data_IF_246367405146
#
_entry.id   IF_246367405146
#
_cell.length_a   1.000
_cell.length_b   1.000
_cell.length_c   1.000
_cell.angle_alpha   90.00
_cell.angle_beta   90.00
_cell.angle_gamma   90.00
#
_symmetry.space_group_name_H-M   'P 1'
#
loop_
_entity.id
_entity.type
_entity.pdbx_description
1 polymer ?
#
# COMPACT_ATOMS: atom_id res chain seq x y z
N UNK A 1 -6.51 -8.53 -0.98
CA UNK A 1 -6.54 -8.00 -1.95
C UNK A 1 -7.53 -8.14 -3.23
N UNK A 2 -8.07 -8.90 -3.22
CA UNK A 2 -9.37 -9.28 -4.37
C UNK A 2 -10.46 -8.53 -3.95
N UNK A 3 -10.94 -8.36 -3.10
CA UNK A 3 -11.89 -7.37 -2.64
C UNK A 3 -11.99 -6.01 -2.72
N UNK A 4 -10.45 -5.56 -2.61
CA UNK A 4 -10.08 -4.02 -3.01
C UNK A 4 -9.96 -3.97 -4.40
N UNK A 5 -9.73 -4.61 -5.26
CA UNK A 5 -9.63 -5.04 -6.69
C UNK A 5 -11.33 -4.61 -7.11
N UNK A 6 -12.22 -5.33 -6.71
CA UNK A 6 -13.72 -5.48 -6.80
C UNK A 6 -14.48 -3.90 -6.87
N UNK A 7 -13.66 -3.42 -5.59
CA UNK A 7 -14.12 -2.14 -5.21
C UNK A 7 -13.47 -1.16 -5.73
N UNK A 8 -12.42 -1.04 -6.20
CA UNK A 8 -11.81 -0.07 -7.66
C UNK A 8 -12.43 -0.16 -8.67
N UNK A 9 -12.46 -1.31 -9.29
CA UNK A 9 -13.51 -1.29 -10.92
C UNK A 9 -14.88 -0.60 -10.15
N UNK A 10 -15.65 -0.93 -9.66
CA UNK A 10 -17.29 -0.62 -8.83
C UNK A 10 -17.20 0.73 -8.30
N UNK A 11 -16.19 1.23 -8.23
CA UNK A 11 -15.83 2.91 -7.95
C UNK A 11 -15.12 3.64 -9.46
N UNK A 12 -14.50 2.43 -9.95
CA UNK A 12 -14.40 3.37 -11.55
C UNK A 12 -15.35 3.46 -12.19
N UNK A 13 -16.35 2.45 -12.38
CA UNK A 13 -16.82 2.54 -13.41
C UNK A 13 -18.28 3.54 -13.44
N UNK A 14 -18.30 3.52 -11.85
CA UNK A 14 -19.43 4.97 -11.30
C UNK A 14 -18.81 6.45 -11.75
N UNK A 15 -17.56 6.42 -11.48
CA UNK A 15 -16.92 7.56 -11.32
C UNK A 15 -16.71 8.27 -12.91
N UNK A 16 -16.56 6.93 -14.01
CA UNK A 16 -16.43 7.05 -15.14
C UNK A 16 -17.91 7.44 -15.79
N UNK A 17 -18.68 7.26 -15.27
CA UNK A 17 -20.41 7.59 -15.77
C UNK A 17 -20.72 8.71 -14.94
N UNK A 18 -20.01 9.52 -14.43
CA UNK A 18 -20.65 10.68 -13.90
C UNK A 18 -21.78 10.89 -12.56
N UNK A 19 -21.52 9.40 -12.02
CA UNK A 19 -22.34 9.47 -10.92
C UNK A 19 -21.79 10.00 -9.60
N UNK A 20 -22.04 11.23 -9.04
CA UNK A 20 -21.01 10.82 -7.42
C UNK A 20 -22.05 10.43 -6.36
N UNK A 21 -23.15 10.21 -6.40
CA UNK A 21 -23.57 9.37 -5.71
C UNK A 21 -23.25 8.09 -5.03
N UNK A 22 -23.39 7.30 -6.39
CA UNK A 22 -22.79 5.97 -5.94
C UNK A 22 -21.52 4.83 -5.68
N UNK A 23 -20.26 6.15 -6.00
CA UNK A 23 -19.33 5.20 -5.35
C UNK A 23 -18.78 5.75 -4.33
N UNK A 24 -19.31 7.01 -3.80
CA UNK A 24 -19.59 7.08 -2.28
C UNK A 24 -20.08 5.76 -1.37
N UNK A 25 -21.91 5.51 -1.79
CA UNK A 25 -21.94 4.37 -1.32
C UNK A 25 -21.55 3.36 -1.68
N UNK A 26 -20.47 2.79 -2.49
CA UNK A 26 -19.56 1.67 -2.84
C UNK A 26 -18.54 1.35 -1.65
N UNK A 27 -17.71 2.86 -1.72
CA UNK A 27 -16.55 2.89 -0.55
C UNK A 27 -17.09 2.50 0.66
N UNK A 28 -18.30 3.29 1.54
CA UNK A 28 -18.83 3.19 2.52
C UNK A 28 -19.23 1.18 2.51
N UNK A 29 -19.55 1.02 1.81
CA UNK A 29 -20.33 -0.77 2.08
C UNK A 29 -18.91 -1.18 2.18
N UNK A 30 -17.97 -1.18 0.85
CA UNK A 30 -16.23 -1.70 0.81
C UNK A 30 -15.98 -1.58 2.68
N UNK A 31 -15.49 -0.63 2.73
CA UNK A 31 -15.21 -0.43 4.34
C UNK A 31 -15.43 -0.97 5.29
N UNK A 32 -17.14 -1.03 5.61
CA UNK A 32 -17.78 -1.57 6.09
C UNK A 32 -17.93 -3.14 6.41
N UNK A 33 -18.47 -3.59 4.95
CA UNK A 33 -18.03 -5.44 5.37
C UNK A 33 -16.60 -5.63 5.40
N UNK A 34 -15.33 -4.94 4.77
CA UNK A 34 -14.30 -5.31 5.52
C UNK A 34 -13.79 -5.35 6.89
N UNK A 35 -14.07 -4.37 7.52
CA UNK A 35 -14.44 -3.86 9.21
C UNK A 35 -15.06 -5.29 9.65
N UNK A 36 -16.11 -6.04 9.14
CA UNK A 36 -16.69 -6.97 9.48
C UNK A 36 -15.75 -8.29 9.21
N UNK A 37 -15.27 -8.64 8.14
CA UNK A 37 -14.45 -9.45 7.70
C UNK A 37 -13.29 -9.85 8.43
N UNK A 38 -12.49 -8.62 8.36
CA UNK A 38 -11.42 -8.60 8.90
C UNK A 38 -11.29 -8.70 10.26
N UNK A 39 -12.26 -8.11 11.69
CA UNK A 39 -12.21 -8.76 12.50
C UNK A 39 -12.79 -9.94 13.05
N UNK A 40 -13.92 -10.67 11.97
CA UNK A 40 -13.34 -12.39 11.91
C UNK A 40 -12.55 -12.93 11.99
N UNK A 41 -12.09 -13.03 10.87
CA UNK A 41 -10.37 -13.35 10.36
C UNK A 41 -9.47 -13.22 11.69
N UNK A 42 -9.63 -11.91 12.43
CA UNK A 42 -8.34 -11.70 13.18
C UNK A 42 -8.58 -12.44 14.86
N UNK A 43 -10.03 -12.30 14.90
CA UNK A 43 -10.23 -13.46 15.95
C UNK A 43 -10.34 -14.53 16.20
N UNK A 44 -10.47 -15.12 14.62
CA UNK A 44 -10.33 -16.37 14.18
C UNK A 44 -8.78 -16.96 14.52
N UNK A 45 -7.54 -15.86 13.41
CA UNK A 45 -6.21 -16.33 13.95
C UNK A 45 -5.40 -16.54 15.37
N UNK A 46 -6.74 -15.56 16.17
CA UNK A 46 -6.13 -15.44 17.96
C UNK A 46 -6.65 -16.58 18.25
N UNK A 47 -7.59 -17.15 18.17
CA UNK A 47 -8.16 -18.26 18.43
C UNK A 47 -7.60 -19.81 18.40
N UNK A 48 -7.36 -19.51 17.20
CA UNK A 48 -6.54 -20.94 16.57
C UNK A 48 -5.02 -21.03 16.65
N UNK A 49 -4.53 -19.92 17.01
CA UNK A 49 -2.73 -19.74 16.94
C UNK A 49 -2.23 -20.42 17.54
N UNK A 50 -2.59 -21.63 18.25
CA UNK A 50 -1.64 -22.91 18.16
C UNK A 50 -2.11 -23.80 17.58
N UNK A 51 -3.42 -24.30 16.76
CA UNK A 51 -3.56 -25.07 15.70
C UNK A 51 -2.71 -24.51 14.80
N UNK A 52 -2.72 -23.52 14.06
CA UNK A 52 -2.35 -23.17 13.06
C UNK A 52 -0.31 -23.55 12.75
N UNK A 53 0.06 -23.08 14.13
CA UNK A 53 1.25 -23.30 14.18
C UNK A 53 1.80 -24.96 14.22
N UNK A 54 0.78 -25.78 14.93
CA UNK A 54 1.19 -27.32 14.90
C UNK A 54 0.95 -27.72 13.14
N UNK A 55 0.38 -27.37 12.53
CA UNK A 55 0.42 -27.40 11.11
C UNK A 55 1.76 -27.27 10.44
N UNK A 56 2.38 -26.04 11.01
CA UNK A 56 3.87 -26.38 10.48
C UNK A 56 5.11 -27.08 10.52
N UNK A 57 4.97 -27.02 12.20
CA UNK A 57 6.12 -28.08 12.69
C UNK A 57 5.18 -28.81 14.24
N UNK A 58 6.10 -29.66 14.41
CA UNK A 58 5.70 -30.85 15.98
C UNK A 58 6.72 -30.42 16.92
N UNK A 59 7.82 -29.22 16.80
CA UNK A 59 8.73 -29.07 17.79
C UNK A 59 7.80 -27.95 18.77
N UNK A 60 7.18 -28.41 19.94
CA UNK A 60 6.09 -27.39 21.17
C UNK A 60 7.46 -26.10 21.38
N UNK A 61 8.47 -26.56 21.05
CA UNK A 61 9.31 -24.75 21.56
C UNK A 61 8.92 -23.77 19.86
N UNK A 62 8.61 -24.48 19.40
CA UNK A 62 8.81 -23.29 18.02
C UNK A 62 6.80 -23.21 17.87
N UNK A 63 6.06 -23.88 18.37
CA UNK A 63 4.74 -24.07 18.21
C UNK A 63 4.71 -22.73 19.48
N UNK A 64 4.96 -22.63 20.85
CA UNK A 64 4.38 -21.80 21.87
C UNK A 64 5.66 -20.49 21.37
N UNK A 65 6.62 -20.03 20.78
CA UNK A 65 6.86 -19.12 20.44
C UNK A 65 6.31 -18.45 19.23
N UNK A 66 5.94 -19.50 18.20
CA UNK A 66 4.89 -18.71 17.30
C UNK A 66 3.68 -18.02 17.73
N UNK A 67 3.04 -18.65 18.71
CA UNK A 67 1.61 -18.55 19.36
C UNK A 67 2.08 -17.26 20.29
N UNK A 68 2.49 -16.66 20.37
CA UNK A 68 2.69 -16.10 21.43
C UNK A 68 3.21 -14.68 20.59
N UNK A 69 3.49 -14.82 19.46
CA UNK A 69 4.13 -14.09 18.47
C UNK A 69 2.76 -14.05 17.36
N UNK A 70 1.50 -14.55 17.29
CA UNK A 70 0.83 -14.07 16.56
C UNK A 70 -0.07 -12.88 16.43
N UNK A 71 -0.67 -12.63 18.17
CA UNK A 71 -1.14 -11.48 18.00
C UNK A 71 -0.47 -10.33 17.09
N UNK A 72 0.90 -9.98 17.46
CA UNK A 72 0.91 -8.89 17.13
C UNK A 72 1.45 -8.98 15.20
N UNK A 73 1.37 -10.46 14.34
CA UNK A 73 0.79 -10.70 13.42
C UNK A 73 -0.34 -10.14 13.26
N UNK A 74 -1.51 -10.51 13.71
CA UNK A 74 -2.55 -10.45 13.74
C UNK A 74 -2.95 -8.96 13.49
N UNK A 75 -2.22 -7.80 14.84
CA UNK A 75 -2.33 -6.51 14.61
C UNK A 75 -1.91 -6.02 13.36
N UNK A 76 -0.64 -6.48 13.04
CA UNK A 76 -0.12 -6.05 11.39
C UNK A 76 -1.52 -6.23 10.52
N UNK A 77 -2.27 -7.52 10.60
CA UNK A 77 -2.52 -7.71 9.15
C UNK A 77 -4.22 -7.10 8.76
N UNK A 78 -4.47 -6.89 9.91
CA UNK A 78 -6.23 -6.10 10.76
C UNK A 78 -5.66 -4.64 10.04
N UNK A 79 -4.86 -3.64 10.19
CA UNK A 79 -4.65 -2.72 9.03
C UNK A 79 -4.53 -3.16 8.09
N UNK A 80 -3.44 -3.86 7.88
CA UNK A 80 -2.96 -4.23 6.15
C UNK A 80 -4.25 -4.38 5.41
N UNK A 81 -5.27 -5.00 5.82
CA UNK A 81 -6.63 -5.34 5.22
C UNK A 81 -7.15 -4.03 4.68
N UNK A 82 -7.44 -3.11 5.83
CA UNK A 82 -7.99 -1.49 5.54
C UNK A 82 -6.85 -1.07 4.86
N UNK A 83 -5.87 -1.20 4.39
CA UNK A 83 -4.77 -0.65 3.89
C UNK A 83 -5.58 -0.84 1.95
N UNK A 84 -5.71 -2.03 2.76
CA UNK A 84 -5.99 -2.52 1.08
C UNK A 84 -6.76 -2.23 0.08
N UNK A 85 -8.20 -2.06 0.82
CA UNK A 85 -8.92 -1.61 0.18
C UNK A 85 -9.16 -0.01 0.03
N UNK A 86 -9.21 0.60 1.24
CA UNK A 86 -9.03 2.08 1.26
C UNK A 86 -7.90 2.13 -0.28
N UNK A 87 -6.64 1.70 -0.58
CA UNK A 87 -5.78 1.95 -1.85
C UNK A 87 -6.49 1.45 -2.43
N UNK A 88 -7.54 0.56 -2.82
CA UNK A 88 -8.40 0.13 -3.98
C UNK A 88 -9.28 1.49 -4.32
N UNK A 89 -9.74 2.00 -3.49
CA UNK A 89 -10.84 3.27 -3.55
C UNK A 89 -10.05 4.22 -4.07
N UNK A 90 -9.09 4.46 -3.57
CA UNK A 90 -8.31 5.80 -3.93
C UNK A 90 -7.23 5.28 -5.86
N UNK A 91 -7.50 4.07 -5.85
CA UNK A 91 -7.15 3.78 -7.02
C UNK A 91 -8.32 3.68 -8.33
N UNK A 92 -9.21 3.34 -7.69
CA UNK A 92 -10.62 3.01 -8.50
C UNK A 92 -10.92 4.87 -8.55
N UNK A 93 -10.45 5.53 -8.34
CA UNK A 93 -10.70 7.52 -7.99
C UNK A 93 -9.55 7.66 -9.19
N UNK A 94 -8.56 6.95 -9.54
CA UNK A 94 -7.47 7.67 -10.10
C UNK A 94 -6.92 8.76 -9.31
N UNK A 95 -6.50 8.40 -7.86
CA UNK A 95 -5.35 9.07 -7.29
C UNK A 95 -4.60 8.40 -6.84
N UNK A 96 -3.63 7.61 -7.95
CA UNK A 96 -2.68 6.78 -7.68
C UNK A 96 -1.67 7.38 -7.37
N UNK A 97 -1.30 8.02 -7.63
CA UNK A 97 0.10 9.27 -6.89
C UNK A 97 -0.10 9.60 -5.47
N UNK A 98 -1.08 9.94 -5.02
CA UNK A 98 -1.07 10.08 -3.59
C UNK A 98 -1.11 8.72 -2.85
N UNK A 99 -1.77 8.13 -3.14
CA UNK A 99 -1.42 6.52 -2.98
C UNK A 99 0.22 6.16 -2.54
N UNK A 100 0.82 6.35 -3.61
CA UNK A 100 1.98 5.93 -3.62
C UNK A 100 2.96 6.60 -2.92
N UNK A 101 2.60 8.05 -2.52
CA UNK A 101 3.68 8.74 -1.63
C UNK A 101 3.37 8.24 -0.38
N UNK A 102 1.94 7.90 -0.16
CA UNK A 102 1.87 7.56 1.21
C UNK A 102 2.38 5.84 1.75
N UNK A 103 2.17 5.03 0.95
CA UNK A 103 3.11 4.31 0.85
C UNK A 103 4.34 3.87 1.01
N UNK A 104 4.89 4.83 0.13
CA UNK A 104 6.69 5.21 0.44
C UNK A 104 6.80 5.62 2.30
N UNK A 105 5.76 6.67 2.39
CA UNK A 105 6.26 7.28 3.26
C UNK A 105 6.13 6.14 4.78
N UNK A 106 4.60 5.66 4.54
CA UNK A 106 4.37 4.79 5.91
C UNK A 106 5.68 3.70 6.14
N UNK A 107 4.99 2.86 4.79
CA UNK A 107 5.96 1.26 5.10
C UNK A 107 7.61 1.68 4.89
N UNK A 108 8.20 2.21 4.02
CA UNK A 108 9.71 1.98 3.62
C UNK A 108 10.24 3.31 4.74
N UNK A 109 9.75 4.84 5.10
CA UNK A 109 10.18 5.49 5.58
C UNK A 109 10.21 5.59 7.29
N UNK A 110 9.06 4.93 7.68
CA UNK A 110 8.62 4.46 9.19
C UNK A 110 8.61 3.21 9.30
N UNK A 111 7.96 2.51 9.21
CA UNK A 111 7.57 1.19 9.16
C UNK A 111 8.82 0.28 9.05
N UNK A 112 9.20 -0.24 7.76
CA UNK A 112 10.74 -0.44 7.85
C UNK A 112 11.93 -0.35 8.71
N UNK A 113 12.17 1.12 9.12
CA UNK A 113 13.55 1.26 10.08
C UNK A 113 12.78 0.93 11.03
N UNK A 114 11.73 1.22 11.63
CA UNK A 114 11.12 0.78 12.58
C UNK A 114 11.43 -0.29 12.70
N UNK A 115 10.79 -1.56 12.10
CA UNK A 115 10.56 -2.55 12.36
C UNK A 115 12.36 -3.96 12.23
N UNK A 116 12.87 -3.04 11.66
CA UNK A 116 14.09 -3.14 11.45
C UNK A 116 15.08 -3.15 12.70
N UNK A 117 15.21 -1.33 13.69
CA UNK A 117 15.41 -1.35 14.89
C UNK A 117 14.56 -2.38 16.31
N UNK A 118 13.50 -2.54 15.85
CA UNK A 118 12.86 -3.36 16.71
C UNK A 118 13.79 -5.27 16.87
N UNK A 119 13.92 -5.46 15.61
CA UNK A 119 14.29 -6.42 15.14
C UNK A 119 15.59 -6.91 15.95
N UNK A 120 16.71 -5.74 15.69
CA UNK A 120 18.08 -5.73 15.82
C UNK A 120 18.72 -5.75 16.96
N UNK A 121 17.81 -4.51 17.50
CA UNK A 121 18.39 -4.06 18.65
C UNK A 121 17.53 -3.92 19.96
N UNK A 122 16.12 -5.13 20.06
CA UNK A 122 15.65 -5.46 20.92
C UNK A 122 15.32 -7.02 20.80
N UNK A 123 15.05 -7.14 22.38
CA UNK A 123 15.25 -8.64 22.59
C UNK A 123 13.59 -9.47 21.72
N UNK A 124 12.92 -8.63 21.72
CA UNK A 124 11.44 -8.65 21.21
C UNK A 124 11.40 -9.29 19.36
N UNK A 125 13.19 -9.26 18.94
CA UNK A 125 12.96 -9.93 17.65
C UNK A 125 12.06 -9.96 16.38
N UNK A 126 11.44 -11.17 16.39
CA UNK A 126 10.66 -11.03 14.91
C UNK A 126 9.24 -10.65 15.71
N UNK A 127 8.92 -10.35 16.78
CA UNK A 127 7.74 -9.98 17.37
C UNK A 127 7.90 -7.98 17.40
N UNK A 128 8.87 -7.96 17.53
CA UNK A 128 9.77 -6.37 17.31
C UNK A 128 9.68 -6.16 15.85
N UNK A 129 9.84 -7.39 14.88
CA UNK A 129 9.72 -6.80 13.67
C UNK A 129 7.93 -6.50 13.11
N UNK A 130 7.34 -7.34 13.88
CA UNK A 130 5.77 -7.45 13.62
C UNK A 130 5.19 -6.05 13.82
N UNK A 131 5.43 -5.39 15.37
CA UNK A 131 5.05 -4.59 16.04
C UNK A 131 5.44 -3.12 14.82
N UNK A 132 6.99 -3.27 14.31
CA UNK A 132 7.72 -1.69 14.01
C UNK A 132 6.52 -1.69 12.51
N UNK A 133 6.54 -2.92 12.11
CA UNK A 133 5.48 -2.83 10.75
C UNK A 133 4.11 -2.69 10.68
N UNK A 134 3.26 -3.46 11.90
CA UNK A 134 2.12 -2.83 12.51
C UNK A 134 1.99 -1.04 12.51
N UNK A 135 2.93 -0.13 13.19
CA UNK A 135 2.74 1.25 13.31
C UNK A 135 3.18 1.70 11.94
N UNK A 136 4.02 1.41 11.09
CA UNK A 136 3.69 1.44 9.57
C UNK A 136 2.34 1.48 8.86
N UNK A 137 2.30 0.32 8.69
CA UNK A 137 0.41 0.05 7.99
C UNK A 137 -0.63 1.15 8.89
N UNK A 138 -0.80 0.94 10.20
CA UNK A 138 -1.53 2.04 11.28
C UNK A 138 -1.43 3.59 10.73
N UNK A 139 -0.48 3.86 10.28
CA UNK A 139 -0.50 5.09 9.90
C UNK A 139 -0.71 5.21 8.83
N UNK A 140 -0.88 4.21 7.52
CA UNK A 140 -1.13 4.21 5.97
C UNK A 140 -2.57 4.12 6.20
N UNK A 141 -2.76 3.50 7.12
CA UNK A 141 -4.58 3.02 6.96
C UNK A 141 -5.09 4.06 7.30
N UNK A 142 -4.67 5.24 8.81
CA UNK A 142 -5.06 6.28 9.23
C UNK A 142 -5.41 7.81 8.16
N UNK A 143 -4.33 7.78 7.16
CA UNK A 143 -4.19 8.58 6.41
C UNK A 143 -5.24 8.15 5.02
N UNK A 144 -5.13 6.80 4.86
CA UNK A 144 -6.02 6.06 3.64
C UNK A 144 -7.34 6.61 4.07
N UNK A 145 -7.61 6.11 5.18
CA UNK A 145 -9.06 6.10 5.66
C UNK A 145 -9.96 7.79 5.81
N UNK A 146 -8.27 8.69 5.96
CA UNK A 146 -9.13 10.11 6.34
C UNK A 146 -9.25 10.47 4.87
N UNK A 147 -8.35 10.06 3.65
CA UNK A 147 -8.38 10.71 2.68
C UNK A 147 -9.64 10.06 1.78
N UNK A 148 -10.22 8.84 2.00
CA UNK A 148 -11.12 8.35 1.55
C UNK A 148 -12.85 8.86 2.26
N UNK A 149 -12.35 9.06 3.12
CA UNK A 149 -13.60 10.16 3.75
C UNK A 149 -14.00 11.51 3.25
N UNK A 150 -12.72 11.98 2.71
CA UNK A 150 -12.29 13.22 1.80
C UNK A 150 -12.46 13.82 1.02
N UNK A 151 -12.66 12.31 -0.26
CA UNK A 151 -12.55 12.68 -1.29
C UNK A 151 -14.04 13.16 -1.83
N UNK A 152 -14.06 14.42 -2.95
CA UNK A 152 -14.76 14.64 -3.49
C UNK A 152 -15.19 14.32 -4.62
N UNK A 153 -16.59 13.76 -4.91
CA UNK A 153 -16.62 12.69 -5.66
C UNK A 153 -16.92 13.36 -6.73
N UNK A 154 -17.50 14.60 -6.85
CA UNK A 154 -17.94 15.59 -8.04
C UNK A 154 -16.82 16.35 -8.69
N UNK A 155 -15.63 16.76 -8.40
CA UNK A 155 -14.35 16.91 -8.48
C UNK A 155 -13.94 15.80 -9.13
N UNK A 156 -13.91 14.64 -8.67
CA UNK A 156 -13.63 13.38 -9.08
C UNK A 156 -13.50 13.25 -10.48
N UNK A 157 -15.33 12.95 -10.51
CA UNK A 157 -16.04 12.82 -11.69
C UNK A 157 -15.50 13.15 -12.58
N UNK A 158 -15.47 15.32 -12.60
CA UNK A 158 -15.06 16.27 -13.60
C UNK A 158 -13.77 15.90 -14.04
N UNK A 159 -12.99 15.18 -13.33
CA UNK A 159 -11.62 15.08 -13.88
C UNK A 159 -11.92 13.86 -14.13
N UNK A 160 -12.53 12.66 -14.26
CA UNK A 160 -12.59 11.47 -15.07
C UNK A 160 -13.08 12.08 -16.52
N UNK A 161 -14.06 12.85 -16.70
CA UNK A 161 -14.69 13.03 -17.66
C UNK A 161 -13.41 14.08 -18.68
N UNK A 162 -12.94 15.12 -17.85
CA UNK A 162 -11.55 16.05 -18.48
C UNK A 162 -10.76 14.88 -19.09
N UNK A 163 -10.21 13.64 -18.88
CA UNK A 163 -9.58 12.21 -19.31
C UNK A 163 -10.28 11.60 -20.16
N UNK A 164 -11.13 11.46 -20.55
CA UNK A 164 -12.08 10.72 -21.45
C UNK A 164 -12.46 11.37 -22.84
N UNK A 165 -12.44 12.75 -22.35
CA UNK A 165 -13.44 13.60 -23.72
C UNK A 165 -11.84 13.56 -24.68
N UNK A 166 -11.92 12.91 -25.81
CA UNK A 166 -11.97 12.50 -27.30
C UNK A 166 -11.41 14.08 -28.07
N UNK A 167 -10.55 14.57 -27.74
CA UNK A 167 -10.60 15.84 -28.44
C UNK A 167 -10.18 15.26 -30.63
N UNK A 168 -11.40 15.52 -31.04
CA UNK A 168 -11.73 15.74 -32.21
C UNK A 168 -10.84 16.66 -32.95
N UNK A 169 -9.54 15.89 -33.46
CA UNK A 169 -9.16 16.83 -34.69
C UNK A 169 -10.10 16.66 -35.93
N UNK A 170 -10.64 17.76 -36.17
CA UNK A 170 -11.15 18.05 -36.72
C UNK A 170 -10.34 19.26 -38.18
N UNK A 171 -9.86 18.12 -39.23
CA UNK A 171 -9.14 19.57 -40.16
C UNK A 171 -9.65 20.28 -40.11
N UNK A 172 -9.13 21.89 -39.84
CA UNK A 172 -9.42 22.72 -40.45
C UNK A 172 -9.46 22.69 -42.37
N UNK A 173 -10.70 22.97 -42.88
CA UNK A 173 -10.38 22.60 -43.88
C UNK A 173 -12.05 22.91 -44.33
N UNK A 174 -12.59 24.65 -45.00
CA UNK A 174 -13.71 24.66 -45.07
C UNK A 174 -14.26 23.86 -46.37
N UNK A 175 -14.83 23.35 -45.93
CA UNK A 175 -16.55 23.14 -47.29
C UNK A 175 -17.37 22.78 -46.72
N UNK A 176 -18.47 23.17 -46.43
CA UNK A 176 -19.95 23.02 -46.60
C UNK A 176 -20.15 22.13 -47.33
N UNK A 177 -20.39 20.33 -46.98
CA UNK A 177 -20.63 19.23 -47.65
C UNK A 177 -21.98 19.23 -46.91
N UNK A 178 -22.75 19.46 -47.79
CA UNK A 178 -24.51 19.42 -47.77
C UNK A 178 -24.78 17.92 -47.90
N UNK A 179 -24.75 17.36 -46.64
CA UNK A 179 -25.03 16.09 -46.64
C UNK A 179 -26.86 15.73 -46.32
N UNK A 180 -27.45 15.63 -47.83
CA UNK A 180 -28.37 15.02 -47.21
C UNK A 180 -28.66 13.34 -46.35
N UNK A 181 -29.29 13.15 -45.63
CA UNK A 181 -29.28 12.14 -44.79
C UNK A 181 -30.33 11.12 -45.86
N UNK A 182 -29.56 9.85 -45.92
CA UNK A 182 -29.95 8.85 -46.69
C UNK A 182 -29.30 7.12 -46.45
N UNK A 183 -30.40 6.46 -45.57
CA UNK A 183 -29.65 5.12 -44.94
C UNK A 183 -28.13 4.67 -45.87
N UNK A 184 -27.26 4.04 -45.06
CA UNK A 184 -27.24 2.95 -44.65
C UNK A 184 -25.70 2.27 -43.63
N UNK A 185 -25.97 1.64 -42.96
CA UNK A 185 -24.66 1.03 -41.99
C UNK A 185 -24.46 0.09 -42.52
N UNK A 186 -22.53 0.15 -43.47
CA UNK A 186 -22.28 -0.90 -43.70
C UNK A 186 -20.50 -0.19 -42.73
N UNK A 187 -20.52 -1.85 -41.93
CA UNK A 187 -18.80 -2.37 -41.59
C UNK A 187 -18.48 -2.57 -42.81
N UNK A 188 -16.97 -1.94 -43.55
CA UNK A 188 -16.29 -2.87 -43.73
C UNK A 188 -14.53 -2.73 -43.73
N UNK A 189 -13.95 -3.20 -43.01
CA UNK A 189 -12.42 -3.17 -42.87
C UNK A 189 -11.84 -3.50 -45.27
N UNK A 190 -11.30 -2.81 -45.67
CA UNK A 190 -10.24 -3.04 -46.49
C UNK A 190 -9.02 -2.04 -46.48
N UNK A 191 -7.59 -2.37 -46.53
CA UNK A 191 -6.78 -1.46 -47.51
C UNK A 191 -6.58 -1.63 -48.82
N UNK A 192 -5.94 -0.55 -48.84
CA UNK A 192 -5.39 -0.97 -50.10
C UNK A 192 -4.32 0.32 -50.96
N UNK A 193 -3.28 0.70 -50.78
CA UNK A 193 -2.25 0.86 -51.92
C UNK A 193 -1.99 2.14 -51.55
N UNK A 194 -1.09 2.49 -51.67
CA UNK A 194 0.78 3.80 -51.77
C UNK A 194 -0.35 4.29 -53.18
N UNK A 195 0.30 6.06 -53.29
CA UNK A 195 1.29 5.91 -54.17
C UNK A 195 2.07 7.12 -53.75
N UNK A 196 3.30 7.22 -54.01
CA UNK A 196 4.60 7.94 -53.75
C UNK A 196 5.35 9.02 -54.36
N UNK A 197 4.50 10.18 -54.42
CA UNK A 197 5.52 11.23 -55.26
C UNK A 197 6.22 12.42 -54.83
N UNK A 198 7.12 12.39 -53.89
CA UNK A 198 8.09 13.04 -53.71
C UNK A 198 7.97 14.73 -53.72
N UNK A 199 7.73 15.40 -52.47
CA UNK A 199 8.39 16.73 -52.20
C UNK A 199 9.24 16.77 -50.97
N UNK A 200 9.81 17.68 -50.50
CA UNK A 200 10.70 17.47 -49.74
C UNK A 200 10.02 18.45 -48.03
N UNK A 201 10.51 16.80 -47.35
CA UNK A 201 10.81 17.38 -45.90
C UNK A 201 9.97 17.87 -44.96
N UNK A 202 9.12 17.70 -44.17
CA UNK A 202 9.26 17.65 -42.73
C UNK A 202 8.30 16.62 -42.00
N UNK A 203 8.59 15.40 -42.79
CA UNK A 203 8.45 14.61 -41.15
C UNK A 203 8.84 14.74 -40.15
N UNK A 204 8.46 15.31 -39.39
CA UNK A 204 8.83 15.33 -37.60
C UNK A 204 8.86 13.73 -37.35
N UNK A 205 9.76 13.46 -37.04
CA UNK A 205 10.33 11.47 -37.11
C UNK A 205 9.07 11.78 -35.10
N UNK A 206 8.45 10.23 -35.93
CA UNK A 206 7.66 9.66 -34.21
C UNK A 206 9.06 10.08 -33.72
N UNK A 207 9.28 11.14 -32.33
CA UNK A 207 10.08 11.28 -31.18
C UNK A 207 9.22 9.57 -30.74
N UNK A 208 9.28 8.69 -30.68
CA UNK A 208 9.54 8.00 -29.40
C UNK A 208 9.71 9.04 -28.18
N UNK A 209 8.84 9.07 -27.45
CA UNK A 209 9.59 10.29 -25.96
C UNK A 209 9.86 9.52 -25.68
N UNK A 210 11.32 9.85 -25.91
CA UNK A 210 12.20 9.20 -25.03
C UNK A 210 12.18 9.65 -23.51
N UNK A 211 12.19 8.62 -22.81
CA UNK A 211 11.95 8.42 -20.92
C UNK A 211 12.10 10.13 -20.53
N UNK A 212 11.35 10.56 -20.20
CA UNK A 212 11.31 11.65 -19.85
C UNK A 212 12.07 12.25 -18.96
N UNK A 213 13.13 13.08 -19.10
CA UNK A 213 14.27 13.39 -17.95
C UNK A 213 13.36 13.37 -16.38
N UNK A 214 12.61 13.71 -16.31
CA UNK A 214 11.82 13.59 -14.96
C UNK A 214 11.05 12.41 -14.34
N UNK A 215 11.30 11.70 -15.01
CA UNK A 215 10.85 10.47 -15.18
C UNK A 215 12.11 9.66 -13.92
N UNK A 216 13.31 9.85 -14.84
CA UNK A 216 14.77 9.13 -14.42
C UNK A 216 15.16 9.97 -12.83
N UNK A 217 14.32 11.31 -12.90
CA UNK A 217 14.92 11.79 -11.94
C UNK A 217 13.87 11.33 -10.73
N UNK A 218 12.62 11.64 -10.84
CA UNK A 218 11.65 11.66 -9.81
C UNK A 218 12.14 9.88 -9.04
N UNK A 219 12.73 9.10 -9.89
CA UNK A 219 12.94 7.81 -9.49
C UNK A 219 14.54 7.34 -8.61
N UNK A 220 15.76 8.42 -9.00
CA UNK A 220 16.65 8.98 -8.36
C UNK A 220 16.31 9.47 -7.01
N UNK A 221 15.44 10.71 -6.98
CA UNK A 221 15.07 10.90 -5.82
C UNK A 221 15.00 9.93 -4.81
N UNK A 222 13.48 9.33 -5.30
CA UNK A 222 12.99 7.76 -4.29
C UNK A 222 14.11 7.33 -3.70
N UNK A 223 15.20 6.61 -4.63
CA UNK A 223 16.29 6.13 -4.68
C UNK A 223 17.27 6.61 -3.21
N UNK A 224 17.49 8.16 -3.67
CA UNK A 224 17.94 8.67 -2.69
C UNK A 224 17.04 9.13 -1.27
N UNK A 225 16.09 9.35 -1.57
CA UNK A 225 15.82 9.21 -0.04
C UNK A 225 14.91 7.97 0.33
N UNK A 226 15.64 6.99 -0.23
CA UNK A 226 15.20 5.39 0.54
C UNK A 226 16.29 5.30 1.11
N UNK A 227 17.50 5.66 0.51
CA UNK A 227 19.04 5.62 0.66
C UNK A 227 19.36 6.52 1.81
N UNK A 228 18.49 7.56 2.16
CA UNK A 228 18.90 8.61 3.56
C UNK A 228 18.15 7.99 4.24
N UNK A 229 17.17 7.44 4.24
CA UNK A 229 16.39 7.27 5.41
C UNK A 229 16.68 5.58 5.60
N UNK A 230 17.85 4.61 4.93
CA UNK A 230 18.22 3.89 5.56
C UNK A 230 19.75 4.38 6.52
N UNK A 231 20.00 5.78 6.18
CA UNK A 231 21.27 6.08 6.88
C UNK A 231 20.63 7.09 8.33
N UNK A 232 18.94 7.48 7.95
CA UNK A 232 18.69 8.29 9.47
C UNK A 232 18.30 7.02 10.16
N UNK A 233 17.68 5.69 9.65
CA UNK A 233 17.90 5.03 10.39
C UNK A 233 18.60 4.30 11.43
N UNK A 234 19.74 4.05 10.51
CA UNK A 234 21.47 4.18 11.05
C UNK A 234 21.86 4.73 12.00
N UNK A 235 21.29 6.34 11.83
CA UNK A 235 21.53 7.10 13.21
C UNK A 235 20.94 7.20 14.00
N UNK A 236 20.19 6.81 13.78
CA UNK A 236 18.55 6.86 14.99
C UNK A 236 19.37 5.06 15.88
N UNK A 237 20.22 4.57 15.20
CA UNK A 237 20.41 3.48 15.94
C UNK A 237 21.82 4.19 17.00
N UNK A 238 22.78 5.12 16.52
CA UNK A 238 23.25 5.54 17.57
C UNK A 238 22.80 6.69 18.30
N UNK A 239 21.67 7.50 18.36
CA UNK A 239 21.31 8.75 18.96
C UNK A 239 20.43 8.31 20.22
N UNK A 240 19.43 6.70 20.15
CA UNK A 240 18.78 6.70 20.79
C UNK A 240 19.14 6.06 21.81
N UNK A 241 19.27 5.64 23.33
CA UNK A 241 19.37 4.77 24.53
C UNK A 241 17.55 3.89 24.54
N UNK A 242 17.95 2.91 23.42
CA UNK A 242 16.65 2.29 23.09
C UNK A 242 16.22 0.94 24.46
N UNK A 243 17.06 1.05 25.29
CA UNK A 243 17.32 -0.18 26.65
C UNK A 243 16.78 0.41 27.74
N UNK A 244 16.37 1.75 27.48
CA UNK A 244 15.47 2.86 28.20
C UNK A 244 13.73 2.29 28.25
N UNK A 245 13.63 2.08 26.84
CA UNK A 245 12.40 2.18 26.19
C UNK A 245 11.30 0.71 26.38
N UNK A 246 12.54 -0.12 26.58
CA UNK A 246 11.95 -1.64 26.51
C UNK A 246 12.71 -2.29 27.39
N UNK A 247 12.58 -2.08 29.04
CA UNK A 247 13.55 -2.89 29.86
C UNK A 247 12.60 -4.14 30.11
N UNK A 248 13.89 -5.37 29.47
CA UNK A 248 13.65 -6.66 29.87
C UNK A 248 13.35 -6.91 31.18
N UNK A 249 12.73 -7.89 32.11
CA UNK A 249 12.66 -8.71 33.13
C UNK A 249 13.09 -10.00 32.85
N UNK A 250 14.23 -10.17 34.03
CA UNK A 250 14.65 -11.16 34.46
C UNK A 250 13.60 -12.13 35.45
N UNK A 251 12.90 -12.66 35.79
CA UNK A 251 12.31 -13.75 36.96
C UNK A 251 13.06 -14.63 37.09
N UNK A 252 13.56 -14.33 38.78
CA UNK A 252 14.38 -15.16 39.16
C UNK A 252 13.65 -16.46 40.35
N UNK A 253 14.36 -17.36 40.45
CA UNK A 253 13.23 -18.96 41.17
C UNK A 253 13.06 -18.07 43.11
N UNK A 254 12.92 -17.47 42.74
CA UNK A 254 12.57 -16.35 44.36
C UNK A 254 11.65 -15.74 44.04
N UNK A 255 11.21 -15.37 42.50
CA UNK A 255 10.09 -14.42 42.30
C UNK A 255 10.45 -12.52 42.41
N UNK A 256 11.74 -12.71 42.44
CA UNK A 256 11.85 -11.09 42.42
C UNK A 256 12.46 -11.02 41.00
N UNK A 257 11.82 -9.72 40.49
CA UNK A 257 12.08 -9.70 39.29
C UNK A 257 13.31 -8.06 38.91
N UNK A 258 14.33 -8.78 38.28
CA UNK A 258 14.94 -7.73 37.97
C UNK A 258 15.63 -7.85 36.13
N UNK A 259 15.37 -5.76 35.94
CA UNK A 259 15.70 -5.74 35.20
C UNK A 259 17.35 -6.05 34.07
N UNK A 260 17.07 -6.48 32.98
CA UNK A 260 18.22 -6.78 32.09
C UNK A 260 18.60 -5.96 31.35
N UNK A 261 19.39 -5.33 31.76
CA UNK A 261 20.67 -4.56 30.02
C UNK A 261 21.02 -5.38 28.71
N UNK A 262 21.36 -6.71 28.83
CA UNK A 262 21.93 -7.20 27.74
C UNK A 262 21.40 -8.64 27.98
N UNK A 263 20.66 -9.66 26.72
CA UNK A 263 20.31 -10.97 26.63
C UNK A 263 21.70 -11.96 27.39
N UNK A 264 22.85 -12.05 27.11
CA UNK A 264 24.12 -12.04 27.64
C UNK A 264 23.91 -12.61 29.07
N UNK A 265 23.71 -11.17 29.66
CA UNK A 265 23.68 -11.23 31.21
C UNK A 265 22.87 -12.16 31.97
N UNK A 266 21.82 -12.77 31.16
CA UNK A 266 20.97 -13.49 31.97
C UNK A 266 21.48 -15.26 32.23
N UNK A 267 22.50 -14.85 31.37
CA UNK A 267 23.42 -16.20 31.92
C UNK A 267 24.09 -16.18 33.24
N UNK A 268 24.33 -14.99 33.47
CA UNK A 268 24.49 -14.95 35.15
C UNK A 268 23.65 -14.63 35.98
N UNK A 269 22.92 -14.63 35.86
CA UNK A 269 21.34 -14.78 36.71
C UNK A 269 20.71 -15.84 36.74
N UNK A 270 20.49 -17.12 37.36
CA UNK A 270 20.18 -18.58 37.68
C UNK A 270 17.91 -17.66 36.67
N UNK A 271 18.45 -17.44 35.87
CA UNK A 271 17.02 -16.96 35.16
C UNK A 271 16.01 -18.29 34.96
N UNK A 272 14.59 -17.75 35.75
CA UNK A 272 13.82 -18.95 35.36
C UNK A 272 12.88 -18.58 33.81
N UNK A 273 12.35 -17.44 33.98
CA UNK A 273 11.90 -16.73 32.52
C UNK A 273 12.20 -15.28 31.97
N UNK A 274 12.27 -15.19 31.18
CA UNK A 274 13.00 -14.11 30.41
C UNK A 274 11.36 -13.43 29.90
N UNK A 275 11.21 -12.07 30.50
CA UNK A 275 10.26 -11.23 29.98
C UNK A 275 10.60 -10.22 29.13
N UNK A 276 10.32 -9.97 28.04
CA UNK A 276 10.80 -8.71 27.38
C UNK A 276 9.81 -8.48 27.53
#
# INVERSE_FOLDING_TARGET
>A
MGYGIAVAIRIGQFVGANDPIRPRATAFVGILFLAFVSSVNSVALILLRYYIARIFTTDLNIIEGTAYGMPFMVAYLFFDCFVGVCSGIIRGVGMQKFGAIVCCVSLYLIGGPLALCLLLLTDLVVNGFWLGMAVGVFLEMFVYTIQCCRIDWEKMCQNAQKRTAIKFFRPQGDQKLNLKVGEEMEICLSGSKEKMDGESSKIEPILTKACTPKILITRSIMILVVVGLLLVALCCLFLFDWPSIFPNHCLLKNGTLIPLINRADASNYECTVHIP
#
